data_IF_650402241457
#
_entry.id   IF_650402241457
#
_cell.length_a   1.000
_cell.length_b   1.000
_cell.length_c   1.000
_cell.angle_alpha   90.00
_cell.angle_beta   90.00
_cell.angle_gamma   90.00
#
_symmetry.space_group_name_H-M   'P 1'
#
loop_
_entity.id
_entity.type
_entity.pdbx_description
1 polymer ?
#
# COMPACT_ATOMS: atom_id res chain seq x y z
N UNK A 1 -32.92 -44.66 1.85
CA UNK A 1 -33.45 -43.58 0.60
C UNK A 1 -32.59 -42.10 0.94
N UNK A 2 -31.67 -41.68 0.17
CA UNK A 2 -31.30 -40.21 0.37
C UNK A 2 -32.31 -39.24 0.65
N UNK A 3 -32.25 -38.09 1.35
CA UNK A 3 -32.96 -37.29 1.33
C UNK A 3 -33.33 -36.56 -0.05
N UNK A 4 -32.05 -36.74 -1.19
CA UNK A 4 -31.80 -35.80 -2.39
C UNK A 4 -32.24 -36.69 -3.60
N UNK A 5 -33.33 -38.05 -3.20
CA UNK A 5 -33.53 -38.72 -4.21
C UNK A 5 -34.41 -38.07 -5.60
N UNK A 6 -35.08 -37.04 -5.09
CA UNK A 6 -36.11 -36.02 -5.43
C UNK A 6 -35.68 -35.21 -6.53
N UNK A 7 -33.82 -35.02 -6.37
CA UNK A 7 -33.28 -33.88 -6.92
C UNK A 7 -32.45 -34.74 -8.10
N UNK A 8 -32.90 -34.97 -9.19
CA UNK A 8 -32.71 -35.55 -10.48
C UNK A 8 -31.66 -34.11 -11.12
N UNK A 9 -30.35 -34.74 -11.53
CA UNK A 9 -29.30 -34.25 -12.46
C UNK A 9 -29.80 -33.09 -13.38
N UNK A 10 -29.66 -32.40 -13.36
CA UNK A 10 -30.24 -31.27 -14.77
C UNK A 10 -29.57 -31.88 -16.40
N UNK A 11 -30.90 -32.06 -17.25
CA UNK A 11 -30.51 -32.64 -18.07
C UNK A 11 -29.37 -31.57 -18.85
N UNK A 12 -28.63 -32.08 -20.23
CA UNK A 12 -27.93 -31.34 -21.10
C UNK A 12 -28.62 -30.74 -22.40
N UNK A 13 -30.34 -30.97 -22.31
CA UNK A 13 -31.14 -30.96 -23.17
C UNK A 13 -31.16 -29.45 -23.68
N UNK A 14 -31.02 -28.82 -24.53
CA UNK A 14 -30.47 -27.35 -24.66
C UNK A 14 -29.72 -26.51 -25.01
N UNK A 15 -28.35 -27.65 -24.53
CA UNK A 15 -27.14 -26.97 -24.33
C UNK A 15 -26.27 -27.02 -26.01
N UNK A 16 -26.26 -25.63 -26.56
CA UNK A 16 -25.73 -25.36 -27.83
C UNK A 16 -24.29 -25.41 -27.81
N UNK A 17 -23.61 -26.45 -27.94
CA UNK A 17 -22.15 -26.53 -29.01
C UNK A 17 -21.64 -25.24 -29.84
N UNK A 18 -20.19 -24.87 -29.68
CA UNK A 18 -19.64 -23.55 -30.80
C UNK A 18 -18.89 -24.30 -31.05
N UNK A 19 -17.97 -24.07 -32.39
CA UNK A 19 -16.28 -24.58 -32.77
C UNK A 19 -15.53 -23.43 -31.74
N UNK A 20 -14.65 -24.21 -30.43
CA UNK A 20 -13.61 -23.58 -29.86
C UNK A 20 -12.97 -22.55 -30.65
N UNK A 21 -12.84 -22.31 -31.59
CA UNK A 21 -11.76 -21.29 -32.48
C UNK A 21 -12.87 -20.41 -32.44
N UNK A 22 -13.95 -20.17 -32.31
CA UNK A 22 -14.62 -19.18 -32.61
C UNK A 22 -15.43 -18.27 -31.43
N UNK A 23 -14.43 -19.10 -30.13
CA UNK A 23 -14.84 -18.41 -28.42
C UNK A 23 -13.77 -17.03 -28.50
N UNK A 24 -14.90 -15.83 -28.11
CA UNK A 24 -13.54 -14.97 -27.58
C UNK A 24 -12.84 -15.65 -26.12
N UNK A 25 -11.37 -15.19 -26.52
CA UNK A 25 -10.73 -16.02 -24.86
C UNK A 25 -9.89 -14.60 -24.39
N UNK A 26 -9.61 -14.89 -22.90
CA UNK A 26 -9.29 -13.88 -22.56
C UNK A 26 -7.48 -13.84 -22.08
N UNK A 27 -6.94 -15.00 -22.68
CA UNK A 27 -5.66 -15.66 -22.10
C UNK A 27 -5.47 -16.43 -23.63
N UNK A 28 -4.26 -15.90 -24.16
CA UNK A 28 -3.43 -16.73 -25.26
C UNK A 28 -2.39 -17.37 -24.83
N UNK A 29 -1.37 -18.59 -25.87
CA UNK A 29 -0.36 -18.73 -25.45
C UNK A 29 0.72 -17.67 -25.29
N UNK A 30 0.42 -16.62 -25.95
CA UNK A 30 1.54 -15.76 -25.81
C UNK A 30 1.77 -15.02 -24.60
N UNK A 31 0.36 -14.97 -23.82
CA UNK A 31 0.41 -14.23 -22.59
C UNK A 31 0.91 -15.64 -21.36
N UNK A 32 1.58 -16.57 -22.07
CA UNK A 32 2.19 -17.67 -20.73
C UNK A 32 3.80 -17.16 -20.49
N UNK A 33 3.78 -17.47 -18.98
CA UNK A 33 5.25 -17.44 -18.42
C UNK A 33 6.06 -17.72 -19.03
N UNK A 34 7.44 -17.69 -18.81
CA UNK A 34 8.40 -18.14 -19.79
C UNK A 34 9.63 -18.92 -18.10
N UNK A 35 10.21 -20.41 -18.33
CA UNK A 35 11.38 -20.56 -17.55
C UNK A 35 12.47 -19.18 -18.21
N UNK A 36 12.72 -18.93 -16.71
CA UNK A 36 14.07 -17.77 -16.84
C UNK A 36 15.18 -18.54 -15.82
N UNK A 37 16.32 -18.27 -16.13
CA UNK A 37 17.85 -18.59 -15.45
C UNK A 37 18.23 -18.20 -14.19
N UNK A 38 18.80 -18.83 -13.15
CA UNK A 38 18.96 -18.65 -12.11
C UNK A 38 20.26 -17.18 -11.81
N UNK A 39 20.77 -16.96 -12.65
CA UNK A 39 21.55 -15.47 -13.01
C UNK A 39 20.86 -14.57 -13.92
N UNK A 40 19.70 -14.85 -13.64
CA UNK A 40 18.29 -13.90 -14.48
C UNK A 40 18.58 -12.28 -13.77
N UNK A 41 18.43 -11.53 -14.18
CA UNK A 41 18.08 -9.92 -13.33
C UNK A 41 16.74 -9.96 -13.52
N UNK A 42 16.53 -9.26 -12.49
CA UNK A 42 15.10 -8.58 -11.55
C UNK A 42 14.34 -8.59 -12.95
N UNK A 43 14.57 -7.74 -13.95
CA UNK A 43 14.14 -7.03 -15.19
C UNK A 43 13.55 -8.54 -15.98
N UNK A 44 14.52 -9.30 -16.17
CA UNK A 44 14.16 -10.43 -16.79
C UNK A 44 12.90 -11.27 -16.15
N UNK A 45 12.98 -11.57 -14.83
CA UNK A 45 12.04 -12.13 -14.06
C UNK A 45 11.24 -11.41 -14.33
N UNK A 46 10.76 -10.35 -14.13
CA UNK A 46 9.21 -9.67 -14.67
C UNK A 46 9.16 -9.75 -15.88
N UNK A 47 10.35 -10.06 -16.75
CA UNK A 47 9.64 -9.98 -18.04
C UNK A 47 9.11 -11.66 -18.24
N UNK A 48 9.61 -12.69 -17.95
CA UNK A 48 9.11 -13.71 -17.86
C UNK A 48 7.73 -14.45 -17.42
N UNK A 49 7.24 -13.47 -16.60
CA UNK A 49 5.59 -13.63 -15.50
C UNK A 49 4.69 -13.63 -16.90
N UNK A 50 3.88 -14.45 -16.43
CA UNK A 50 2.46 -14.28 -17.40
C UNK A 50 1.90 -13.20 -17.84
N UNK A 51 1.66 -12.91 -18.99
CA UNK A 51 1.10 -11.15 -18.98
C UNK A 51 -0.84 -11.53 -18.77
N UNK A 52 -1.15 -11.81 -17.47
CA UNK A 52 -2.34 -11.82 -17.26
C UNK A 52 -2.52 -11.81 -15.53
N UNK A 53 -3.97 -11.22 -15.05
CA UNK A 53 -4.32 -11.00 -13.78
C UNK A 53 -3.54 -9.98 -13.04
N UNK A 54 -2.54 -10.30 -12.01
CA UNK A 54 -1.93 -9.21 -11.05
C UNK A 54 -0.60 -8.77 -12.34
N UNK A 55 -0.18 -9.90 -12.67
CA UNK A 55 1.01 -9.15 -13.28
C UNK A 55 0.77 -8.20 -14.63
N UNK A 56 -0.33 -8.34 -15.24
CA UNK A 56 -0.87 -7.45 -16.02
C UNK A 56 -1.38 -6.11 -15.63
N UNK A 57 -2.03 -6.51 -14.96
CA UNK A 57 -2.17 -4.88 -13.46
C UNK A 57 -1.16 -4.35 -13.28
N UNK A 58 -0.13 -5.10 -12.83
CA UNK A 58 1.47 -4.21 -11.78
C UNK A 58 1.92 -3.24 -13.43
N UNK A 59 2.06 -4.36 -14.17
CA UNK A 59 2.84 -3.47 -15.68
C UNK A 59 2.12 -2.37 -15.83
N UNK A 60 0.56 -2.38 -16.46
CA UNK A 60 0.00 -1.27 -16.49
C UNK A 60 -0.16 0.11 -15.58
N UNK A 61 -0.02 -0.07 -14.02
CA UNK A 61 0.15 0.76 -13.43
C UNK A 61 1.19 1.40 -13.21
N UNK A 62 2.75 0.72 -13.23
CA UNK A 62 4.11 0.94 -13.83
C UNK A 62 3.96 1.92 -14.81
N UNK A 63 3.43 1.33 -15.70
CA UNK A 63 3.26 2.43 -17.07
C UNK A 63 2.23 3.46 -17.07
N UNK A 64 1.55 3.38 -15.93
CA UNK A 64 0.57 4.75 -16.34
C UNK A 64 1.81 5.55 -14.71
N UNK A 65 1.85 5.16 -13.72
CA UNK A 65 2.70 6.15 -13.24
C UNK A 65 4.21 6.74 -14.04
N UNK A 66 4.90 6.04 -14.73
CA UNK A 66 5.71 6.54 -15.61
C UNK A 66 5.30 8.00 -16.40
N UNK A 67 4.37 7.74 -16.97
CA UNK A 67 3.86 8.23 -18.19
C UNK A 67 3.46 9.58 -16.68
N UNK A 68 2.33 9.62 -15.87
CA UNK A 68 2.49 10.44 -15.06
C UNK A 68 3.12 11.74 -14.75
N UNK A 69 4.57 10.86 -14.25
CA UNK A 69 5.35 11.72 -13.93
C UNK A 69 6.08 12.20 -14.76
N UNK A 70 6.45 11.75 -15.95
CA UNK A 70 6.46 12.29 -17.58
C UNK A 70 5.80 13.35 -18.14
N UNK A 71 4.87 13.37 -17.99
CA UNK A 71 4.07 14.58 -18.03
C UNK A 71 3.34 15.73 -17.21
N UNK A 72 4.37 15.44 -15.57
CA UNK A 72 3.76 16.72 -15.07
C UNK A 72 3.14 16.12 -13.99
N UNK A 73 2.03 15.28 -14.20
CA UNK A 73 0.98 14.67 -13.83
C UNK A 73 1.18 14.62 -12.17
N UNK A 74 -0.23 14.17 -11.50
CA UNK A 74 0.09 14.14 -9.97
C UNK A 74 -0.11 12.41 -9.84
N UNK A 75 0.50 11.98 -9.16
CA UNK A 75 0.17 10.05 -8.54
C UNK A 75 0.18 10.23 -7.09
N UNK A 76 -1.28 10.09 -6.91
CA UNK A 76 -1.72 10.19 -5.22
C UNK A 76 -1.60 8.73 -4.83
N UNK A 77 -1.38 8.68 -3.57
CA UNK A 77 -1.19 7.17 -3.23
C UNK A 77 -2.09 7.04 -1.19
N UNK A 78 -3.00 6.04 -1.99
CA UNK A 78 -4.08 5.42 -0.82
C UNK A 78 -3.15 4.55 -0.13
N UNK A 79 -3.10 4.91 1.22
CA UNK A 79 -2.26 3.69 1.96
C UNK A 79 -2.93 3.83 3.11
N UNK A 80 -2.57 2.51 3.85
CA UNK A 80 -3.21 1.97 4.68
C UNK A 80 -2.45 2.04 5.76
N UNK A 81 -2.44 1.51 7.21
CA UNK A 81 -1.05 1.56 8.32
C UNK A 81 0.08 0.32 7.86
N UNK A 82 -0.99 -1.33 7.35
CA UNK A 82 0.27 -2.32 6.91
C UNK A 82 1.46 -1.79 5.96
N UNK A 83 1.20 -0.43 5.26
CA UNK A 83 2.24 0.07 4.58
C UNK A 83 3.39 0.00 5.81
N UNK A 84 3.62 0.55 6.46
CA UNK A 84 4.46 0.67 8.07
C UNK A 84 4.43 -0.40 8.09
N UNK A 85 3.94 -1.17 8.84
CA UNK A 85 3.88 -2.02 9.50
C UNK A 85 4.62 -3.91 8.70
N UNK A 86 4.72 -3.56 7.64
CA UNK A 86 4.87 -4.40 7.05
C UNK A 86 6.62 -4.60 6.49
N UNK A 87 7.15 -2.57 7.05
CA UNK A 87 8.82 -2.03 6.81
C UNK A 87 8.68 -1.74 5.06
N UNK A 88 7.41 -1.24 4.21
CA UNK A 88 7.48 -0.84 3.03
C UNK A 88 7.72 0.78 2.78
N UNK A 89 7.65 1.11 4.19
CA UNK A 89 7.91 3.00 4.04
C UNK A 89 9.32 3.41 3.42
N UNK A 90 10.59 2.98 3.43
CA UNK A 90 11.83 2.97 3.07
C UNK A 90 11.59 2.80 1.50
N UNK A 91 10.76 2.55 0.63
CA UNK A 91 10.56 2.05 -0.99
C UNK A 91 9.65 2.91 -1.20
N UNK A 92 8.52 3.57 -0.29
CA UNK A 92 7.55 4.85 -0.77
C UNK A 92 8.60 6.13 -0.57
N UNK A 93 9.73 6.13 0.46
CA UNK A 93 10.36 7.73 0.56
C UNK A 93 11.26 7.36 -0.85
N UNK A 94 12.30 6.39 -1.28
CA UNK A 94 12.27 6.41 -2.33
C UNK A 94 11.93 6.51 -3.72
N UNK A 95 10.45 5.82 -3.86
CA UNK A 95 9.63 6.26 -4.62
C UNK A 95 9.20 7.84 -4.95
N UNK A 96 9.01 8.20 -3.46
CA UNK A 96 8.69 10.03 -3.20
C UNK A 96 10.33 10.74 -3.55
N UNK A 97 11.37 10.55 -3.50
CA UNK A 97 12.31 11.13 -4.03
C UNK A 97 12.36 11.59 -5.60
N UNK A 98 12.37 10.14 -5.75
CA UNK A 98 12.22 10.11 -7.33
C UNK A 98 10.84 10.76 -7.80
N UNK A 99 9.61 11.45 -7.07
CA UNK A 99 8.78 11.89 -7.76
C UNK A 99 7.73 11.29 -8.21
N UNK A 100 7.58 9.64 -7.68
CA UNK A 100 6.52 9.26 -7.95
C UNK A 100 5.49 8.81 -7.41
N UNK A 101 5.45 9.44 -5.94
CA UNK A 101 4.42 10.23 -4.91
C UNK A 101 4.39 11.47 -5.12
N UNK A 102 2.88 12.53 -5.13
CA UNK A 102 2.69 13.85 -5.53
C UNK A 102 1.97 14.20 -3.87
N UNK A 103 0.84 12.76 -3.56
CA UNK A 103 0.74 13.22 -2.42
C UNK A 103 0.36 11.80 -1.62
N UNK A 104 -0.06 11.69 -0.67
CA UNK A 104 -0.25 10.81 0.68
C UNK A 104 -1.84 10.89 0.74
N UNK A 105 -2.55 10.11 0.81
CA UNK A 105 -4.23 9.57 1.56
C UNK A 105 -3.69 8.98 2.58
N UNK A 106 -4.09 9.01 3.76
CA UNK A 106 -3.93 7.99 4.84
C UNK A 106 -5.11 8.10 5.46
N UNK A 107 -5.21 6.81 6.55
CA UNK A 107 -6.05 6.96 7.98
C UNK A 107 -5.10 7.32 9.05
N UNK A 108 -5.62 6.94 10.16
CA UNK A 108 -5.18 7.54 11.52
C UNK A 108 -3.97 6.21 12.46
N UNK A 109 -3.99 4.93 11.53
CA UNK A 109 -3.61 3.93 11.77
C UNK A 109 -1.88 4.26 10.91
N UNK A 110 -1.91 4.85 9.64
CA UNK A 110 -0.49 5.61 9.20
C UNK A 110 0.32 6.21 9.88
N UNK A 111 -0.59 7.31 10.88
CA UNK A 111 0.12 8.47 11.40
C UNK A 111 0.46 7.72 12.53
N UNK A 112 0.07 7.08 13.38
CA UNK A 112 0.66 6.40 14.50
C UNK A 112 1.64 5.40 14.41
N UNK A 113 1.28 4.34 13.12
CA UNK A 113 2.70 3.35 13.23
C UNK A 113 3.67 4.11 13.02
N UNK A 114 3.54 5.08 11.77
CA UNK A 114 4.77 5.65 11.23
C UNK A 114 5.46 6.71 12.59
N UNK A 115 4.89 7.73 13.26
CA UNK A 115 5.08 8.25 14.53
C UNK A 115 6.03 7.13 15.60
N UNK A 116 5.56 6.41 15.69
CA UNK A 116 6.26 5.17 16.45
C UNK A 116 7.36 4.42 16.31
N UNK A 117 7.36 4.14 14.56
CA UNK A 117 8.65 3.70 13.66
C UNK A 117 9.85 4.58 14.39
N UNK A 118 9.50 6.63 14.06
CA UNK A 118 9.89 7.44 14.06
C UNK A 118 10.92 7.55 15.47
N UNK A 119 10.07 7.59 16.78
CA UNK A 119 10.84 7.87 17.67
C UNK A 119 11.19 6.91 18.40
N UNK A 120 11.00 5.71 17.95
CA UNK A 120 11.52 4.87 18.93
C UNK A 120 12.24 3.19 18.23
N UNK A 121 11.39 3.53 16.56
CA UNK A 121 12.48 2.10 15.79
C UNK A 121 11.45 1.27 15.69
N UNK A 122 10.16 1.05 16.66
CA UNK A 122 9.41 -0.31 16.54
C UNK A 122 7.82 0.72 16.80
N UNK A 123 6.51 -0.15 16.33
CA UNK A 123 5.45 -0.25 15.94
C UNK A 123 4.88 -1.43 16.34
N UNK A 124 3.22 -1.42 16.37
CA UNK A 124 2.38 -2.88 16.66
C UNK A 124 2.48 -3.31 17.74
N UNK A 125 1.64 -2.53 18.67
CA UNK A 125 1.69 -3.01 20.33
C UNK A 125 0.92 -5.10 20.44
N UNK A 126 1.92 -5.39 20.76
CA UNK A 126 1.32 -6.70 21.35
C UNK A 126 0.64 -6.64 21.88
N UNK A 127 -1.15 -7.46 21.64
CA UNK A 127 -2.30 -6.71 21.99
C UNK A 127 -2.83 -7.83 23.17
N UNK A 128 -1.76 -9.02 23.28
CA UNK A 128 -1.95 -10.13 24.18
C UNK A 128 -1.59 -9.53 25.40
N UNK A 129 -0.56 -9.51 25.54
CA UNK A 129 0.78 -8.66 26.81
C UNK A 129 -0.54 -7.30 27.12
N UNK A 130 -1.13 -6.29 26.36
CA UNK A 130 -1.36 -4.99 26.81
C UNK A 130 -3.13 -4.84 27.45
N UNK A 131 -3.90 -5.75 26.62
CA UNK A 131 -5.07 -5.58 26.43
C UNK A 131 -5.95 -6.10 27.80
N UNK A 132 -5.27 -7.12 28.65
CA UNK A 132 -5.66 -7.29 29.95
C UNK A 132 -5.55 -5.96 31.17
N UNK A 133 -4.76 -5.24 30.50
CA UNK A 133 -4.05 -4.29 31.60
C UNK A 133 -4.96 -3.18 31.15
N UNK A 134 -5.74 -3.03 30.06
CA UNK A 134 -6.35 -1.87 29.77
C UNK A 134 -5.53 -0.31 29.05
N UNK A 135 -4.32 -0.88 28.62
CA UNK A 135 -3.27 -0.26 28.30
C UNK A 135 -2.95 -0.27 26.89
N UNK A 136 -3.49 -0.96 26.21
CA UNK A 136 -3.50 -1.34 24.82
C UNK A 136 -4.16 -0.16 23.93
N UNK A 137 -3.02 0.37 22.73
CA UNK A 137 -3.44 1.59 22.13
C UNK A 137 -3.00 2.93 22.99
N UNK A 138 -2.49 3.23 24.79
CA UNK A 138 -2.13 4.13 25.20
C UNK A 138 -1.23 4.64 25.38
N UNK A 139 -0.25 4.77 24.43
CA UNK A 139 1.24 5.21 24.28
C UNK A 139 1.04 6.67 24.62
N UNK A 140 1.31 7.11 25.12
CA UNK A 140 1.56 8.47 25.71
C UNK A 140 2.28 9.18 24.30
N UNK A 141 3.37 8.90 24.49
CA UNK A 141 4.50 10.19 23.67
C UNK A 141 3.21 10.28 22.37
N UNK A 142 3.11 8.97 21.62
CA UNK A 142 2.42 8.97 20.48
C UNK A 142 1.18 9.65 20.41
N UNK A 143 0.16 9.76 21.26
CA UNK A 143 -1.44 10.18 22.00
C UNK A 143 -0.66 12.03 22.10
N UNK A 144 -0.13 12.25 22.73
CA UNK A 144 0.47 13.59 22.90
C UNK A 144 1.15 14.06 21.46
N UNK A 145 1.73 13.59 20.86
CA UNK A 145 1.98 13.74 19.28
C UNK A 145 1.14 14.09 18.52
N UNK A 146 0.21 13.30 18.49
CA UNK A 146 -1.00 13.49 17.52
C UNK A 146 -2.15 14.50 17.64
N UNK A 147 -2.33 14.37 19.19
CA UNK A 147 -3.37 15.20 19.35
C UNK A 147 -2.59 16.83 19.72
N UNK A 148 -1.70 16.97 19.74
CA UNK A 148 -1.11 18.79 20.18
C UNK A 148 -0.95 18.95 18.15
N UNK A 149 -0.32 17.85 17.66
CA UNK A 149 0.10 18.59 16.61
C UNK A 149 -1.68 19.04 15.71
N UNK A 150 -2.78 17.83 16.03
CA UNK A 150 -4.39 18.34 15.77
C UNK A 150 -4.13 19.48 16.09
N UNK A 151 -4.46 20.34 17.53
CA UNK A 151 -4.79 21.43 18.03
C UNK A 151 -3.55 22.41 17.12
N UNK A 152 -2.51 22.00 17.49
CA UNK A 152 -1.77 23.21 15.87
C UNK A 152 -1.96 23.42 14.86
N UNK A 153 -2.47 22.23 14.02
CA UNK A 153 -3.20 22.06 13.05
C UNK A 153 -4.70 23.40 12.70
N UNK A 154 -5.48 23.03 13.70
CA UNK A 154 -6.78 23.84 13.90
C UNK A 154 -6.25 25.21 13.93
N UNK A 155 -5.28 25.68 15.00
CA UNK A 155 -4.90 26.93 15.67
C UNK A 155 -4.41 28.01 14.48
N UNK A 156 -3.40 27.40 13.85
CA UNK A 156 -2.74 28.02 12.56
C UNK A 156 -2.94 27.43 11.18
N UNK A 157 -4.19 27.11 10.75
CA UNK A 157 -4.82 27.07 9.65
C UNK A 157 -4.27 25.34 8.72
N UNK A 158 -3.40 24.95 9.24
CA UNK A 158 -2.58 23.72 8.46
C UNK A 158 -3.07 23.00 7.95
N UNK A 159 -2.68 22.15 7.55
CA UNK A 159 -2.80 20.58 7.16
C UNK A 159 -2.28 20.11 8.35
N UNK A 160 -3.34 18.78 8.68
CA UNK A 160 -3.10 18.37 9.78
C UNK A 160 -1.94 17.26 9.16
N UNK A 161 -1.41 17.02 8.52
CA UNK A 161 -0.16 15.99 8.26
C UNK A 161 1.09 17.22 8.00
N UNK A 162 0.89 18.12 7.79
CA UNK A 162 1.95 19.29 7.70
C UNK A 162 1.85 19.46 8.96
N UNK A 163 1.63 19.93 10.07
CA UNK A 163 1.49 19.91 10.88
C UNK A 163 1.98 19.15 11.93
N UNK A 164 1.87 17.49 11.85
CA UNK A 164 1.96 16.03 12.58
C UNK A 164 3.57 16.61 12.28
N UNK A 165 4.01 16.42 10.88
CA UNK A 165 4.87 16.05 10.24
C UNK A 165 6.17 17.36 11.05
N UNK A 166 5.76 18.60 10.73
CA UNK A 166 6.65 19.11 11.37
C UNK A 166 6.81 18.91 12.79
N UNK A 167 5.94 18.85 13.67
CA UNK A 167 5.96 18.56 15.05
C UNK A 167 7.08 17.12 15.39
N UNK A 168 6.92 16.46 14.49
CA UNK A 168 7.17 14.64 14.62
C UNK A 168 8.93 15.17 14.63
N UNK A 169 9.31 16.19 13.24
CA UNK A 169 10.46 16.19 13.10
C UNK A 169 10.85 17.67 14.09
N UNK A 170 10.61 18.30 14.76
CA UNK A 170 11.17 18.76 15.84
C UNK A 170 11.39 17.91 17.42
N UNK A 171 10.19 17.48 17.76
CA UNK A 171 10.89 15.96 18.45
C UNK A 171 12.14 15.59 18.40
N UNK A 172 12.94 15.75 17.58
CA UNK A 172 13.69 14.70 17.54
C UNK A 172 14.42 13.09 17.53
N UNK A 173 13.01 12.74 16.59
CA UNK A 173 13.18 11.01 16.19
C UNK A 173 14.46 10.46 16.37
N UNK A 174 14.31 9.16 16.23
CA UNK A 174 15.21 8.58 16.43
C UNK A 174 15.80 8.16 15.14
N UNK A 175 14.87 7.71 14.34
CA UNK A 175 14.93 7.13 12.52
C UNK A 175 13.61 8.32 12.02
N UNK A 176 14.27 9.32 11.53
CA UNK A 176 13.69 10.07 10.40
C UNK A 176 13.24 9.72 9.04
N UNK A 177 14.23 9.04 8.69
CA UNK A 177 14.86 8.64 7.87
C UNK A 177 13.97 7.17 7.28
N UNK A 178 13.29 6.76 8.31
CA UNK A 178 11.84 5.49 7.99
C UNK A 178 10.72 5.79 8.28
N UNK A 179 9.99 7.21 8.27
CA UNK A 179 9.39 8.04 8.60
C UNK A 179 8.73 8.39 6.99
N UNK A 180 7.56 8.41 6.64
CA UNK A 180 6.52 8.83 5.68
C UNK A 180 6.23 9.86 6.21
N UNK A 181 5.81 10.21 7.08
CA UNK A 181 5.23 11.89 7.35
C UNK A 181 7.09 12.77 7.46
N UNK A 182 7.95 12.47 8.02
CA UNK A 182 9.26 12.87 8.04
C UNK A 182 9.77 13.42 6.60
N UNK A 183 9.33 12.31 5.89
CA UNK A 183 9.99 12.34 4.52
C UNK A 183 8.60 13.09 3.51
N UNK A 184 7.91 13.38 3.50
CA UNK A 184 7.14 13.83 3.22
C UNK A 184 7.04 15.30 3.20
N UNK A 185 7.29 16.10 4.51
CA UNK A 185 7.23 17.39 5.38
C UNK A 185 8.41 17.61 4.65
N UNK A 186 9.30 16.85 4.55
CA UNK A 186 10.74 17.66 4.14
C UNK A 186 10.91 17.60 2.29
N UNK A 187 9.84 16.92 1.83
CA UNK A 187 10.27 16.94 0.32
C UNK A 187 8.68 17.38 0.02
N UNK A 188 7.97 18.10 0.60
CA UNK A 188 6.65 19.52 0.62
C UNK A 188 5.94 18.14 -0.49
N UNK A 189 5.62 17.08 -0.09
CA UNK A 189 4.61 16.22 -0.14
C UNK A 189 3.36 16.48 0.89
N UNK A 190 2.21 16.37 0.32
CA UNK A 190 0.84 16.77 0.88
C UNK A 190 0.51 15.13 1.34
N UNK A 191 0.67 15.26 3.02
CA UNK A 191 0.10 14.00 3.89
C UNK A 191 -0.90 14.14 4.24
#
# INVERSE_FOLDING_TARGET
MSIYDDIGPLGLEGVNTYPLASRPSKVAAGDFARPFGGDASLREFLASLPNILAVQSIRQIAARMRRARGLGRPVIWGVGGHVVKTGLAPLVIDLMRRGFVSAIACNGSVLVHDAEVALVGSTSEDVDATLGAGAFGAADETGRLLNDAAREAARDSLGFGEALGRALLASGPKHPELSLLCAAYGARVPF
#
